data_IF_837234284081
#
_entry.id   IF_837234284081
#
_cell.length_a   1.000
_cell.length_b   1.000
_cell.length_c   1.000
_cell.angle_alpha   90.00
_cell.angle_beta   90.00
_cell.angle_gamma   90.00
#
_symmetry.space_group_name_H-M   'P 1'
#
loop_
_entity.id
_entity.type
_entity.pdbx_description
1 polymer ?
#
# COMPACT_ATOMS: atom_id res chain seq x y z
N UNK A 1 -4.82 -1.97 18.40
CA UNK A 1 -4.17 -2.88 17.26
C UNK A 1 -4.51 -1.95 16.03
N UNK A 2 -3.33 -1.82 15.37
CA UNK A 2 -3.29 -0.88 14.10
C UNK A 2 -3.78 -1.67 13.02
N UNK A 3 -4.23 -1.33 11.85
CA UNK A 3 -4.75 -1.80 10.83
C UNK A 3 -4.09 -2.44 10.11
N UNK A 4 -3.02 -2.85 10.24
CA UNK A 4 -1.98 -3.35 9.69
C UNK A 4 -1.35 -4.54 10.71
N UNK A 5 -1.74 -5.85 10.68
CA UNK A 5 -1.44 -6.56 11.89
C UNK A 5 -0.05 -7.38 11.46
N UNK A 6 1.23 -6.88 12.25
CA UNK A 6 1.94 -8.28 11.97
C UNK A 6 1.64 -9.34 12.76
N UNK A 7 1.05 -10.12 12.28
CA UNK A 7 0.90 -11.48 13.46
C UNK A 7 1.98 -11.89 13.60
N UNK A 8 2.54 -11.06 14.88
CA UNK A 8 4.17 -11.21 14.91
C UNK A 8 3.80 -12.54 15.69
N UNK A 9 2.62 -12.99 17.36
CA UNK A 9 2.47 -13.58 18.41
C UNK A 9 2.70 -14.87 17.37
N UNK A 10 1.81 -14.93 16.10
CA UNK A 10 1.78 -16.41 15.20
C UNK A 10 2.99 -16.30 14.95
N UNK A 11 4.16 -15.46 14.10
CA UNK A 11 5.02 -15.88 13.67
C UNK A 11 6.24 -16.00 14.61
N UNK A 12 5.97 -15.29 16.18
CA UNK A 12 6.91 -16.02 16.84
C UNK A 12 6.55 -17.65 17.38
N UNK A 13 5.57 -17.95 17.68
CA UNK A 13 5.00 -19.06 17.88
C UNK A 13 5.33 -19.89 16.87
N UNK A 14 5.35 -19.81 15.14
CA UNK A 14 6.05 -20.87 14.40
C UNK A 14 7.25 -20.96 14.72
N UNK A 15 7.99 -19.79 14.30
CA UNK A 15 9.66 -19.73 14.97
C UNK A 15 10.55 -20.23 16.26
N UNK A 16 9.13 -20.31 17.21
CA UNK A 16 9.80 -21.21 18.35
C UNK A 16 9.34 -22.61 18.03
N UNK A 17 7.94 -23.57 17.52
CA UNK A 17 7.65 -24.00 17.29
C UNK A 17 8.69 -24.95 16.19
N UNK A 18 9.14 -24.32 15.14
CA UNK A 18 9.98 -24.93 14.44
C UNK A 18 11.73 -25.22 14.52
N UNK A 19 12.16 -23.88 15.70
CA UNK A 19 13.23 -24.29 16.13
C UNK A 19 13.57 -25.02 17.69
N UNK A 20 12.66 -25.26 17.87
CA UNK A 20 12.31 -26.58 19.28
C UNK A 20 12.24 -27.85 18.27
N UNK A 21 11.76 -27.73 17.57
CA UNK A 21 12.06 -29.10 16.21
C UNK A 21 13.09 -29.63 15.88
N UNK A 22 14.03 -28.60 14.89
CA UNK A 22 15.39 -28.38 15.02
C UNK A 22 16.71 -28.39 15.69
N UNK A 23 16.62 -28.35 16.90
CA UNK A 23 17.05 -28.11 18.19
C UNK A 23 16.84 -29.72 18.82
N UNK A 24 15.76 -30.16 18.79
CA UNK A 24 15.81 -32.00 18.86
C UNK A 24 16.22 -32.73 18.33
N UNK A 25 15.99 -32.28 16.85
CA UNK A 25 16.10 -33.25 15.51
C UNK A 25 17.85 -33.31 15.66
N UNK A 26 18.10 -32.25 15.77
CA UNK A 26 19.38 -31.99 15.70
C UNK A 26 20.47 -32.50 17.07
N UNK A 27 19.71 -32.27 18.07
CA UNK A 27 20.84 -33.28 18.83
C UNK A 27 20.69 -34.69 19.26
N UNK A 28 19.72 -35.60 19.01
CA UNK A 28 19.12 -36.43 18.78
C UNK A 28 19.79 -37.32 17.55
N UNK A 29 20.33 -36.48 16.27
CA UNK A 29 21.39 -37.26 15.38
C UNK A 29 22.39 -36.78 15.54
N UNK A 30 22.67 -35.95 16.63
CA UNK A 30 24.33 -35.47 16.86
C UNK A 30 25.08 -36.84 18.27
N UNK A 31 23.80 -37.24 18.94
CA UNK A 31 24.26 -38.05 19.97
C UNK A 31 23.84 -39.53 19.27
N UNK A 32 23.31 -39.83 17.57
CA UNK A 32 22.70 -40.78 17.30
C UNK A 32 24.19 -41.84 16.86
N UNK A 33 24.48 -42.95 17.76
CA UNK A 33 25.64 -44.19 17.14
C UNK A 33 25.59 -44.51 16.00
N UNK A 34 26.66 -44.28 14.94
CA UNK A 34 26.49 -44.82 13.75
C UNK A 34 26.52 -43.86 12.75
N UNK A 35 26.28 -42.46 12.98
CA UNK A 35 25.73 -41.76 11.56
C UNK A 35 27.27 -41.24 11.37
N UNK A 36 27.81 -40.50 9.70
CA UNK A 36 28.82 -39.94 9.62
C UNK A 36 29.38 -38.91 10.02
N UNK A 37 30.73 -38.14 10.43
CA UNK A 37 31.38 -37.26 10.64
C UNK A 37 30.66 -35.83 9.93
N UNK A 38 30.55 -35.63 8.57
CA UNK A 38 29.33 -34.61 8.08
C UNK A 38 27.89 -34.84 8.59
N UNK A 39 27.12 -36.04 8.60
CA UNK A 39 26.11 -35.81 9.02
C UNK A 39 25.76 -35.07 10.43
N UNK A 40 26.43 -35.76 11.90
CA UNK A 40 26.77 -34.76 12.52
C UNK A 40 27.24 -33.65 12.92
N UNK A 41 28.10 -32.89 11.84
CA UNK A 41 28.51 -31.86 11.56
C UNK A 41 27.21 -31.02 11.01
N UNK A 42 26.27 -31.12 9.93
CA UNK A 42 25.26 -30.95 9.74
C UNK A 42 23.90 -30.64 11.10
N UNK A 43 24.09 -31.76 11.93
CA UNK A 43 23.20 -31.79 12.89
C UNK A 43 23.77 -30.88 13.96
N UNK A 44 24.71 -30.29 14.00
CA UNK A 44 25.63 -29.45 15.06
C UNK A 44 25.02 -27.82 14.41
N UNK A 45 25.00 -27.67 13.20
CA UNK A 45 24.94 -26.35 12.56
C UNK A 45 22.85 -25.96 12.26
N UNK A 46 22.25 -27.46 12.51
CA UNK A 46 21.19 -27.12 12.77
C UNK A 46 20.61 -27.06 14.47
N UNK A 47 21.17 -27.18 15.02
CA UNK A 47 21.25 -26.63 16.72
C UNK A 47 21.86 -25.27 16.60
N UNK A 48 22.59 -25.01 15.98
CA UNK A 48 22.99 -23.35 15.83
C UNK A 48 21.68 -22.69 15.22
N UNK A 49 21.28 -23.03 14.00
CA UNK A 49 20.04 -22.24 13.29
C UNK A 49 19.31 -22.16 14.15
N UNK A 50 18.84 -23.13 15.23
CA UNK A 50 17.81 -23.28 15.87
C UNK A 50 17.60 -22.34 16.69
N UNK A 51 18.93 -21.93 17.95
CA UNK A 51 19.15 -21.11 18.83
C UNK A 51 19.12 -19.44 17.85
N UNK A 52 19.69 -19.43 16.55
CA UNK A 52 19.49 -17.73 16.04
C UNK A 52 17.86 -17.36 15.96
N UNK A 53 17.39 -18.89 15.27
CA UNK A 53 16.00 -18.65 15.29
C UNK A 53 15.12 -18.11 16.69
N UNK A 54 15.39 -18.97 17.60
CA UNK A 54 14.76 -18.15 19.09
C UNK A 54 15.40 -17.38 19.26
N UNK A 55 16.73 -16.94 19.04
CA UNK A 55 17.35 -15.18 19.51
C UNK A 55 15.80 -14.32 18.46
N UNK A 56 15.81 -14.24 17.23
CA UNK A 56 14.97 -13.59 16.60
C UNK A 56 13.48 -13.78 16.93
N UNK A 57 13.26 -14.55 17.64
CA UNK A 57 11.92 -14.65 17.77
C UNK A 57 11.46 -14.02 18.93
N UNK A 58 12.68 -14.10 20.12
CA UNK A 58 12.41 -13.20 21.35
C UNK A 58 12.55 -11.50 20.95
N UNK A 59 13.63 -11.29 19.97
CA UNK A 59 13.42 -9.95 19.57
C UNK A 59 12.34 -9.40 18.77
N UNK A 60 11.72 -10.12 17.83
CA UNK A 60 10.18 -9.86 17.51
C UNK A 60 9.24 -8.16 17.73
N UNK A 61 9.53 -9.40 19.17
CA UNK A 61 8.53 -8.41 20.13
C UNK A 61 9.01 -7.26 20.37
N UNK A 62 9.95 -6.91 20.29
CA UNK A 62 10.73 -5.37 20.52
C UNK A 62 11.04 -4.96 19.13
N UNK A 63 11.09 -5.51 18.38
CA UNK A 63 10.85 -4.98 16.58
C UNK A 63 9.39 -4.13 16.51
N UNK A 64 8.83 -4.82 16.48
CA UNK A 64 6.91 -4.56 16.82
C UNK A 64 6.71 -3.42 17.29
N UNK A 65 7.19 -3.72 18.68
CA UNK A 65 7.55 -1.80 20.00
C UNK A 65 7.54 -1.46 19.43
N UNK A 66 9.05 -0.73 18.79
CA UNK A 66 9.52 0.30 18.42
C UNK A 66 9.16 0.91 16.72
N UNK A 67 8.32 -0.28 15.91
CA UNK A 67 7.71 0.15 14.78
C UNK A 67 6.20 0.74 15.19
N UNK A 68 5.75 0.27 16.43
CA UNK A 68 4.59 0.89 16.60
C UNK A 68 4.71 2.15 17.22
N UNK A 69 6.16 2.58 17.71
CA UNK A 69 6.28 4.16 18.27
C UNK A 69 6.84 4.79 17.13
N UNK A 70 7.45 4.22 16.28
CA UNK A 70 7.66 5.08 14.98
C UNK A 70 6.53 5.75 13.97
N UNK A 71 5.41 4.39 14.44
CA UNK A 71 4.44 4.81 13.70
C UNK A 71 3.60 6.33 14.49
N UNK A 72 3.53 6.28 15.70
CA UNK A 72 2.32 7.06 16.95
C UNK A 72 3.55 8.44 16.54
N UNK A 73 4.45 8.47 16.25
CA UNK A 73 5.29 9.69 16.30
C UNK A 73 5.04 10.54 14.99
N UNK A 74 4.64 10.03 13.97
CA UNK A 74 4.29 10.47 12.80
C UNK A 74 3.15 10.80 12.47
N UNK A 75 1.78 9.82 12.97
CA UNK A 75 0.51 9.78 12.73
C UNK A 75 -0.01 9.87 14.18
N UNK A 76 -1.14 10.84 13.50
CA UNK A 76 -2.04 11.98 14.99
C UNK A 76 -2.47 10.26 16.43
N UNK A 77 -2.55 10.30 17.38
CA UNK A 77 -3.13 9.65 18.27
C UNK A 77 -4.70 9.24 17.72
N UNK A 78 -5.57 10.30 17.51
CA UNK A 78 -7.13 9.52 17.29
C UNK A 78 -6.90 8.70 15.69
N UNK A 79 -6.39 8.56 15.28
CA UNK A 79 -5.90 7.45 13.85
C UNK A 79 -5.38 6.05 14.48
N UNK A 80 -4.30 6.26 15.73
CA UNK A 80 -3.84 5.02 15.49
C UNK A 80 -5.08 3.98 16.46
N UNK A 81 -5.95 4.36 17.21
CA UNK A 81 -6.34 4.18 17.89
C UNK A 81 -8.48 3.29 17.46
N UNK A 82 -8.52 4.24 16.29
CA UNK A 82 -10.13 3.87 15.85
C UNK A 82 -9.90 3.14 14.57
N UNK A 83 -10.06 1.65 14.84
CA UNK A 83 -9.71 0.82 13.38
C UNK A 83 -11.02 1.32 11.42
N UNK A 84 -11.71 2.23 12.26
CA UNK A 84 -11.82 3.38 11.60
C UNK A 84 -11.26 4.61 10.63
N UNK A 85 -9.92 4.42 11.17
CA UNK A 85 -8.97 5.55 10.59
C UNK A 85 -8.26 4.66 9.55
N UNK A 86 -8.14 3.80 9.33
CA UNK A 86 -6.98 3.03 8.44
C UNK A 86 -8.23 2.47 6.77
N UNK A 87 -9.33 2.46 7.28
CA UNK A 87 -10.53 2.43 6.51
C UNK A 87 -10.25 3.65 5.48
N UNK A 88 -10.36 4.44 6.23
CA UNK A 88 -10.20 6.11 5.54
C UNK A 88 -9.13 6.29 4.44
N UNK A 89 -8.10 5.26 4.58
CA UNK A 89 -6.91 5.38 3.40
C UNK A 89 -7.78 4.28 2.48
N UNK A 90 -8.38 3.24 2.65
CA UNK A 90 -8.27 2.27 1.35
C UNK A 90 -9.86 2.91 0.78
N UNK A 91 -10.59 3.45 1.88
CA UNK A 91 -11.87 4.59 0.93
C UNK A 91 -11.49 5.69 0.25
N UNK A 92 -10.24 6.74 0.94
CA UNK A 92 -9.77 7.25 -0.20
C UNK A 92 -9.31 6.85 -1.44
N UNK A 93 -8.43 6.01 -1.48
CA UNK A 93 -8.21 5.05 -2.89
C UNK A 93 -9.69 4.65 -3.78
N UNK A 94 -10.07 4.40 -3.10
CA UNK A 94 -11.35 3.56 -3.78
C UNK A 94 -12.37 4.78 -3.81
N UNK A 95 -12.40 5.75 -3.48
CA UNK A 95 -13.41 6.64 -3.43
C UNK A 95 -12.48 7.38 -5.03
N UNK A 96 -11.61 7.49 -4.61
CA UNK A 96 -10.81 8.45 -5.75
C UNK A 96 -11.00 7.96 -7.33
N UNK A 97 -11.00 6.78 -7.15
CA UNK A 97 -11.07 5.57 -8.45
C UNK A 97 -12.53 5.96 -9.05
N UNK A 98 -13.27 5.64 -8.27
CA UNK A 98 -14.56 5.87 -8.40
C UNK A 98 -15.41 7.10 -9.09
N UNK A 99 -14.97 8.10 -8.17
CA UNK A 99 -14.73 9.43 -9.24
C UNK A 99 -14.27 10.07 -9.70
N UNK A 100 -13.19 9.64 -10.04
CA UNK A 100 -12.52 9.57 -11.51
C UNK A 100 -13.31 9.12 -12.75
N UNK A 101 -13.51 8.00 -12.02
CA UNK A 101 -14.49 7.63 -13.49
C UNK A 101 -16.16 7.81 -13.87
N UNK A 102 -16.45 8.25 -12.43
CA UNK A 102 -17.43 8.87 -12.35
C UNK A 102 -17.91 10.32 -13.30
N UNK A 103 -16.82 10.90 -13.09
CA UNK A 103 -16.19 12.49 -13.82
C UNK A 103 -15.68 12.03 -15.32
N UNK A 104 -15.38 11.10 -15.50
CA UNK A 104 -14.60 10.81 -16.78
C UNK A 104 -16.31 10.74 -18.04
N UNK A 105 -16.65 9.87 -17.34
CA UNK A 105 -18.09 9.16 -17.40
C UNK A 105 -18.92 10.51 -17.98
N UNK A 106 -19.21 11.27 -16.72
CA UNK A 106 -20.07 12.68 -16.98
C UNK A 106 -19.65 13.69 -18.09
N UNK A 107 -18.32 13.81 -17.95
CA UNK A 107 -17.79 14.63 -19.06
C UNK A 107 -17.91 14.30 -20.28
N UNK A 108 -17.60 12.56 -20.46
CA UNK A 108 -17.68 11.87 -21.78
C UNK A 108 -19.15 11.71 -22.00
N UNK A 109 -20.14 11.55 -21.62
CA UNK A 109 -21.66 11.90 -21.48
C UNK A 109 -22.14 13.49 -22.34
N UNK A 110 -21.78 13.87 -21.40
CA UNK A 110 -22.29 15.73 -21.95
C UNK A 110 -21.32 15.75 -22.91
N UNK A 111 -19.93 15.99 -23.21
CA UNK A 111 -19.50 16.29 -24.36
C UNK A 111 -20.53 15.03 -26.03
N UNK A 112 -21.04 13.88 -25.57
CA UNK A 112 -21.69 13.06 -26.58
C UNK A 112 -22.94 13.67 -26.48
N UNK A 113 -23.38 14.28 -25.60
CA UNK A 113 -24.90 15.07 -25.50
C UNK A 113 -25.05 16.38 -26.38
N UNK A 114 -24.28 17.43 -25.86
CA UNK A 114 -24.39 18.88 -26.34
C UNK A 114 -24.51 18.88 -27.87
N UNK A 115 -23.88 18.18 -28.75
CA UNK A 115 -24.06 17.85 -30.14
C UNK A 115 -26.04 18.50 -30.72
N UNK A 116 -26.88 17.57 -29.71
CA UNK A 116 -28.25 17.31 -29.91
C UNK A 116 -29.04 18.53 -29.25
N UNK A 117 -28.12 19.98 -28.99
CA UNK A 117 -28.51 20.76 -29.09
C UNK A 117 -28.77 21.88 -29.93
N UNK A 118 -30.36 21.71 -30.40
CA UNK A 118 -30.62 22.58 -31.54
C UNK A 118 -29.84 24.17 -31.78
N UNK A 119 -29.22 24.40 -32.99
CA UNK A 119 -28.79 25.36 -33.41
C UNK A 119 -27.41 26.21 -33.10
N UNK A 120 -26.94 25.68 -31.72
CA UNK A 120 -25.91 25.79 -30.97
C UNK A 120 -25.12 24.51 -30.86
N UNK A 121 -25.50 23.51 -30.58
CA UNK A 121 -24.88 22.32 -30.43
C UNK A 121 -23.55 21.76 -30.46
N UNK A 122 -23.31 22.10 -31.71
CA UNK A 122 -22.07 21.70 -32.73
C UNK A 122 -20.71 22.61 -31.97
N UNK A 123 -21.02 23.62 -32.00
CA UNK A 123 -20.36 25.17 -32.22
C UNK A 123 -19.73 24.85 -30.12
N UNK A 124 -20.62 24.17 -29.46
CA UNK A 124 -20.54 24.05 -27.85
C UNK A 124 -19.96 23.36 -27.72
N UNK A 125 -20.11 21.76 -28.27
CA UNK A 125 -19.66 20.47 -28.48
C UNK A 125 -18.03 20.41 -28.63
N UNK A 126 -18.08 21.23 -29.61
CA UNK A 126 -16.25 21.57 -30.05
C UNK A 126 -15.82 22.22 -29.14
N UNK A 127 -16.10 23.18 -28.30
CA UNK A 127 -15.60 24.23 -27.43
C UNK A 127 -15.36 23.37 -26.11
N UNK A 128 -16.43 22.77 -25.56
CA UNK A 128 -16.51 21.96 -24.17
C UNK A 128 -15.18 20.66 -24.64
N UNK A 129 -15.48 20.58 -25.90
CA UNK A 129 -14.45 18.84 -25.42
C UNK A 129 -12.72 19.78 -25.83
N UNK A 130 -12.34 20.70 -26.74
CA UNK A 130 -11.30 21.74 -26.55
C UNK A 130 -11.07 21.64 -24.93
N UNK A 131 -12.08 22.19 -24.67
CA UNK A 131 -11.15 22.78 -22.72
C UNK A 131 -11.11 21.47 -22.25
N UNK A 132 -11.95 20.36 -22.12
CA UNK A 132 -11.49 18.95 -21.32
C UNK A 132 -11.42 18.18 -21.37
N UNK A 133 -10.67 17.87 -22.87
CA UNK A 133 -9.64 17.21 -23.78
C UNK A 133 -8.68 16.89 -22.61
N UNK A 134 -7.93 18.00 -22.34
CA UNK A 134 -6.74 17.93 -21.41
C UNK A 134 -7.06 17.28 -20.03
N UNK A 135 -8.14 17.76 -19.05
CA UNK A 135 -8.40 16.97 -18.33
C UNK A 135 -8.94 15.55 -18.11
N UNK A 136 -9.72 15.33 -19.19
CA UNK A 136 -9.86 13.86 -19.39
C UNK A 136 -8.53 13.22 -19.71
N UNK A 137 -7.63 13.31 -20.29
CA UNK A 137 -6.12 13.07 -20.27
C UNK A 137 -5.31 12.49 -19.34
N UNK A 138 -5.57 13.93 -17.97
CA UNK A 138 -5.04 13.81 -16.97
C UNK A 138 -5.74 12.65 -15.79
N UNK A 139 -6.65 12.48 -15.94
CA UNK A 139 -8.12 11.92 -14.80
C UNK A 139 -7.62 10.43 -15.60
N UNK A 140 -7.83 10.22 -17.23
CA UNK A 140 -7.69 9.04 -17.47
C UNK A 140 -6.22 8.17 -17.84
N UNK A 141 -5.46 8.90 -17.90
CA UNK A 141 -3.98 8.57 -17.96
C UNK A 141 -3.07 8.50 -17.04
N UNK A 142 -2.79 9.49 -15.76
CA UNK A 142 -2.86 9.48 -14.67
C UNK A 142 -3.08 9.04 -13.33
N UNK A 143 -4.20 9.50 -13.17
CA UNK A 143 -4.91 9.52 -11.54
C UNK A 143 -6.08 8.19 -12.01
N UNK A 144 -6.49 8.16 -12.55
CA UNK A 144 -7.25 6.49 -13.02
C UNK A 144 -6.39 5.20 -12.34
N UNK A 145 -5.31 4.93 -13.26
CA UNK A 145 -4.29 4.38 -12.70
C UNK A 145 -3.68 4.11 -11.87
N UNK A 146 -2.81 5.48 -11.61
CA UNK A 146 -2.08 5.64 -9.99
C UNK A 146 -2.81 5.17 -9.10
N UNK A 147 -4.28 5.51 -8.98
CA UNK A 147 -5.04 5.25 -8.03
C UNK A 147 -5.55 3.70 -7.67
N UNK A 148 -5.71 3.08 -8.71
CA UNK A 148 -6.28 1.89 -8.69
C UNK A 148 -4.88 0.43 -8.41
N UNK A 149 -3.84 1.19 -8.90
CA UNK A 149 -2.72 0.81 -8.61
C UNK A 149 -2.29 0.39 -7.17
N UNK A 150 -2.72 2.14 -6.84
CA UNK A 150 -2.46 2.12 -5.12
C UNK A 150 -3.17 1.46 -4.05
N UNK A 151 -4.19 1.81 -4.85
CA UNK A 151 -5.58 0.92 -4.12
C UNK A 151 -5.59 -1.08 -3.95
N UNK A 152 -5.01 -1.20 -5.01
CA UNK A 152 -4.53 -2.65 -5.47
C UNK A 152 -3.35 -3.16 -4.16
N UNK A 153 -2.15 -2.15 -4.30
CA UNK A 153 -1.07 -2.20 -3.20
C UNK A 153 -1.77 -2.06 -1.51
N UNK A 154 -2.35 -1.64 -1.78
CA UNK A 154 -2.73 -1.27 -0.07
C UNK A 154 -3.65 -2.59 0.28
N UNK A 155 -4.39 -2.81 -0.64
CA UNK A 155 -5.65 -3.81 -0.44
C UNK A 155 -4.82 -5.55 -0.66
N UNK A 156 -4.33 -5.63 -1.21
CA UNK A 156 -2.93 -7.04 -1.16
C UNK A 156 -2.00 -6.80 0.05
N UNK A 157 -1.74 -5.70 0.60
CA UNK A 157 -0.71 -5.70 1.43
C UNK A 157 -1.87 -6.20 2.81
N UNK A 158 -3.04 -5.36 2.96
CA UNK A 158 -4.15 -6.14 4.00
C UNK A 158 -4.28 -7.70 4.09
N UNK A 159 -4.90 -8.01 2.95
CA UNK A 159 -5.05 -9.22 2.84
C UNK A 159 -3.83 -10.30 2.88
N UNK A 160 -2.51 -9.93 2.51
CA UNK A 160 -1.21 -10.64 2.48
C UNK A 160 -0.27 -10.41 3.95
N UNK A 161 -0.40 -9.04 4.31
CA UNK A 161 0.53 -8.93 5.71
C UNK A 161 -0.14 -9.57 6.69
N UNK A 162 -0.93 -10.20 7.45
CA UNK A 162 -0.98 -11.13 8.54
C UNK A 162 -0.06 -12.28 8.08
N UNK A 163 0.03 -12.95 6.92
CA UNK A 163 0.56 -14.14 6.93
C UNK A 163 2.41 -14.00 5.88
N UNK A 164 2.77 -12.82 5.65
CA UNK A 164 3.98 -12.15 5.14
C UNK A 164 4.75 -12.83 5.98
N UNK A 165 4.77 -12.10 7.48
CA UNK A 165 5.83 -12.00 8.51
C UNK A 165 5.84 -13.52 8.78
N UNK A 166 4.74 -14.08 9.00
CA UNK A 166 4.55 -15.73 9.59
C UNK A 166 5.38 -16.41 8.50
N UNK A 167 4.87 -16.19 7.45
CA UNK A 167 5.46 -17.19 6.13
C UNK A 167 7.58 -17.00 6.00
N UNK A 168 7.61 -15.96 5.84
CA UNK A 168 8.81 -15.41 6.03
C UNK A 168 10.10 -15.66 6.92
N UNK A 169 8.94 -15.78 8.29
CA UNK A 169 10.31 -16.42 9.51
C UNK A 169 9.99 -17.92 8.98
N UNK A 170 9.15 -18.83 8.78
CA UNK A 170 9.35 -20.18 8.46
C UNK A 170 10.06 -20.42 7.57
N UNK A 171 10.33 -19.78 6.34
CA UNK A 171 11.22 -19.91 5.70
C UNK A 171 12.62 -19.50 5.25
N UNK A 172 12.91 -18.42 6.63
CA UNK A 172 14.20 -18.20 7.41
C UNK A 172 14.54 -19.67 8.00
N UNK A 173 14.01 -20.49 9.01
CA UNK A 173 13.96 -21.45 10.04
C UNK A 173 13.72 -22.67 9.03
N UNK A 174 13.80 -23.09 7.51
CA UNK A 174 14.13 -23.98 6.65
C UNK A 174 15.31 -24.26 6.32
N UNK A 175 16.05 -25.40 6.69
CA UNK A 175 17.69 -25.06 6.35
C UNK A 175 17.79 -25.14 4.37
N UNK A 176 17.56 -24.72 3.91
CA UNK A 176 17.77 -24.29 2.73
C UNK A 176 17.88 -22.72 2.32
N UNK A 177 19.07 -22.01 1.66
CA UNK A 177 19.63 -21.37 1.00
C UNK A 177 18.95 -20.35 0.47
N UNK A 178 18.26 -21.01 -0.56
CA UNK A 178 17.18 -20.18 -1.23
C UNK A 178 16.18 -19.47 -0.15
N UNK A 179 15.37 -20.47 0.53
CA UNK A 179 14.49 -20.38 1.18
C UNK A 179 14.50 -19.50 2.45
N UNK A 180 15.84 -19.12 3.00
CA UNK A 180 16.57 -17.96 3.55
C UNK A 180 16.29 -16.91 3.00
N UNK A 181 16.71 -16.59 1.33
CA UNK A 181 16.93 -15.58 0.82
C UNK A 181 15.31 -14.95 0.29
N UNK A 182 14.46 -15.58 0.08
CA UNK A 182 12.76 -15.74 -0.01
C UNK A 182 12.23 -14.99 1.56
N UNK A 183 12.70 -15.39 2.45
CA UNK A 183 12.22 -15.58 3.81
C UNK A 183 12.44 -14.03 4.23
N UNK A 184 13.86 -13.51 4.06
CA UNK A 184 14.25 -12.06 4.21
C UNK A 184 13.60 -11.18 3.49
N UNK A 185 13.29 -11.74 2.18
CA UNK A 185 12.55 -10.79 1.26
C UNK A 185 11.28 -10.29 1.76
N UNK A 186 10.69 -11.27 2.14
CA UNK A 186 8.94 -11.42 2.54
C UNK A 186 8.85 -10.79 3.98
N UNK A 187 9.99 -11.18 5.22
CA UNK A 187 9.83 -10.18 6.10
C UNK A 187 10.15 -8.72 5.80
N UNK A 188 11.25 -8.41 5.41
CA UNK A 188 11.30 -7.01 4.53
C UNK A 188 9.93 -6.44 4.15
N UNK A 189 9.66 -6.88 3.27
CA UNK A 189 8.74 -6.17 2.83
C UNK A 189 7.11 -6.35 3.87
N UNK A 190 7.31 -7.17 4.78
CA UNK A 190 6.14 -7.14 5.75
C UNK A 190 6.34 -5.56 6.78
N UNK A 191 7.65 -5.72 7.46
CA UNK A 191 8.17 -5.22 7.97
C UNK A 191 7.66 -2.78 7.78
N UNK A 192 8.31 -3.09 6.14
CA UNK A 192 8.29 -2.16 5.58
C UNK A 192 6.90 -1.27 5.28
N UNK A 193 5.88 -2.30 4.71
CA UNK A 193 4.71 -1.65 4.58
C UNK A 193 4.12 -1.63 5.47
N UNK A 194 4.30 -2.63 6.64
CA UNK A 194 3.68 -2.28 8.21
C UNK A 194 3.71 -0.79 8.52
N UNK A 195 5.04 -0.22 8.24
CA UNK A 195 5.07 0.69 8.52
C UNK A 195 5.23 2.04 7.76
N UNK A 196 5.06 1.76 6.61
CA UNK A 196 4.93 3.06 5.24
C UNK A 196 3.86 2.98 4.90
N UNK A 197 2.44 2.28 4.84
CA UNK A 197 1.32 2.13 4.49
C UNK A 197 0.55 3.49 5.24
N UNK A 198 0.65 3.10 6.93
CA UNK A 198 -0.17 4.81 7.55
C UNK A 198 0.82 5.66 7.34
N UNK A 199 1.36 5.76 7.23
CA UNK A 199 2.05 7.18 6.89
C UNK A 199 1.83 7.82 5.44
N UNK A 200 1.84 7.29 4.87
CA UNK A 200 1.74 7.36 2.86
C UNK A 200 0.79 8.71 2.83
N UNK A 201 -0.38 8.34 3.26
CA UNK A 201 -1.69 9.59 3.26
C UNK A 201 -1.52 10.52 3.54
N UNK A 202 -0.75 10.50 5.23
CA UNK A 202 -0.66 12.12 5.99
C UNK A 202 0.74 12.72 5.40
N UNK A 203 1.75 12.15 4.70
CA UNK A 203 2.76 12.71 4.42
C UNK A 203 2.35 13.50 3.17
N UNK A 204 1.21 12.91 2.06
CA UNK A 204 0.50 13.90 1.16
C UNK A 204 0.23 14.96 1.36
N UNK A 205 -0.89 14.38 2.63
CA UNK A 205 -2.09 16.00 2.77
C UNK A 205 -1.50 16.71 3.53
N UNK A 206 -0.11 16.42 4.13
CA UNK A 206 0.96 17.42 4.85
C UNK A 206 1.75 18.46 3.53
N UNK A 207 1.80 17.81 2.19
CA UNK A 207 2.71 18.26 1.79
C UNK A 207 2.09 19.04 0.33
N UNK A 208 0.51 18.74 0.32
CA UNK A 208 -0.49 19.47 0.04
C UNK A 208 -1.02 20.44 0.16
N UNK A 209 -0.91 20.51 1.76
CA UNK A 209 -1.72 21.86 2.70
C UNK A 209 -3.12 21.51 3.05
N UNK A 210 -3.37 20.36 2.60
CA UNK A 210 -5.18 19.80 3.33
C UNK A 210 -4.94 19.81 4.75
N UNK A 211 -6.21 20.33 4.85
CA UNK A 211 -6.56 19.83 6.66
C UNK A 211 -7.12 18.22 6.76
N UNK A 212 -7.28 17.53 5.50
CA UNK A 212 -7.34 16.34 6.10
C UNK A 212 -8.11 15.44 4.49
N UNK A 213 -7.94 14.24 4.53
CA UNK A 213 -8.47 13.13 3.29
C UNK A 213 -10.49 13.47 2.50
N UNK A 214 -11.06 13.94 3.53
CA UNK A 214 -12.22 14.45 3.67
C UNK A 214 -12.72 15.04 3.27
N UNK A 215 -11.95 16.31 3.48
CA UNK A 215 -12.05 17.82 2.97
C UNK A 215 -11.83 17.62 1.15
N UNK A 216 -11.00 16.99 0.53
CA UNK A 216 -10.46 16.88 -0.43
C UNK A 216 -12.14 16.46 -1.37
N UNK A 217 -12.20 14.87 -0.29
CA UNK A 217 -12.94 13.89 -1.69
C UNK A 217 -14.34 14.42 -1.56
N UNK A 218 -14.54 15.81 -0.50
CA UNK A 218 -16.27 16.33 -0.44
C UNK A 218 -16.18 17.24 -1.58
N UNK A 219 -14.56 18.02 -1.55
CA UNK A 219 -14.78 19.34 -2.96
C UNK A 219 -14.84 18.16 -4.18
N UNK A 220 -14.20 16.89 -4.41
CA UNK A 220 -14.56 16.43 -5.71
C UNK A 220 -16.00 16.40 -5.82
N UNK A 221 -17.05 15.30 -4.66
CA UNK A 221 -18.27 15.44 -4.69
C UNK A 221 -19.52 16.18 -5.29
N UNK A 222 -18.74 17.65 -5.14
CA UNK A 222 -19.39 18.82 -5.05
C UNK A 222 -19.40 19.09 -6.74
N UNK A 223 -18.15 18.77 -7.19
CA UNK A 223 -18.26 18.52 -8.74
C UNK A 223 -18.76 17.56 -9.53
N UNK A 224 -18.60 16.23 -9.11
CA UNK A 224 -19.60 15.13 -9.40
C UNK A 224 -20.90 15.55 -9.34
N UNK A 225 -21.47 16.15 -8.43
CA UNK A 225 -23.24 16.71 -8.53
C UNK A 225 -23.66 17.31 -9.15
N UNK A 226 -22.39 18.78 -9.64
CA UNK A 226 -22.40 19.43 -10.83
C UNK A 226 -22.82 18.62 -12.12
N UNK A 227 -21.27 17.65 -12.60
CA UNK A 227 -21.46 17.33 -13.92
C UNK A 227 -22.84 16.30 -14.14
N UNK A 228 -23.36 15.34 -12.90
CA UNK A 228 -24.62 14.68 -12.84
C UNK A 228 -26.37 15.60 -13.19
N UNK A 229 -25.75 16.91 -12.39
CA UNK A 229 -26.99 17.52 -12.64
C UNK A 229 -27.36 18.24 -14.34
N UNK A 230 -25.82 18.70 -14.56
CA UNK A 230 -26.01 19.16 -16.17
C UNK A 230 -25.94 17.85 -17.27
N UNK A 231 -26.16 16.44 -16.84
CA UNK A 231 -26.32 15.15 -17.59
C UNK A 231 -27.73 15.23 -17.88
N UNK A 232 -28.68 15.21 -16.50
CA UNK A 232 -29.76 15.59 -16.69
C UNK A 232 -30.91 16.78 -17.53
N UNK A 233 -29.97 17.62 -17.51
CA UNK A 233 -30.06 18.76 -18.61
C UNK A 233 -29.15 19.51 -18.84
N UNK A 234 -28.92 18.85 -20.30
CA UNK A 234 -27.76 20.00 -20.55
C UNK A 234 -28.14 21.25 -21.11
N UNK A 235 -27.62 22.39 -21.24
CA UNK A 235 -28.21 23.44 -20.73
C UNK A 235 -27.23 25.03 -21.77
N UNK A 236 -27.08 25.89 -22.49
CA UNK A 236 -26.17 26.70 -23.00
C UNK A 236 -25.61 27.28 -21.99
N UNK A 237 -25.46 27.36 -21.27
CA UNK A 237 -24.80 28.06 -20.18
C UNK A 237 -23.96 27.05 -19.28
N UNK A 238 -23.41 25.96 -19.54
CA UNK A 238 -22.67 25.34 -19.41
C UNK A 238 -21.30 25.61 -19.05
N UNK A 239 -21.21 26.76 -19.16
CA UNK A 239 -19.64 27.37 -18.51
C UNK A 239 -20.07 28.37 -17.68
N UNK A 240 -21.24 28.89 -17.65
CA UNK A 240 -21.15 29.55 -16.26
C UNK A 240 -21.75 28.69 -14.95
N UNK A 241 -21.70 26.87 -15.04
CA UNK A 241 -22.35 26.30 -14.16
C UNK A 241 -20.97 25.75 -13.66
N UNK A 242 -20.45 25.65 -14.86
CA UNK A 242 -18.92 24.69 -14.75
C UNK A 242 -17.88 25.86 -14.64
N UNK A 243 -17.38 26.08 -13.36
CA UNK A 243 -15.80 26.89 -14.04
C UNK A 243 -14.86 25.99 -13.89
N UNK A 244 -14.15 25.74 -15.39
CA UNK A 244 -13.42 24.74 -15.87
C UNK A 244 -12.15 25.43 -15.15
N UNK A 245 -11.63 26.39 -15.00
CA UNK A 245 -10.39 26.98 -14.43
C UNK A 245 -10.24 26.05 -13.18
N UNK A 246 -11.38 26.71 -11.72
CA UNK A 246 -10.85 25.96 -11.15
C UNK A 246 -10.94 24.62 -11.01
N UNK A 247 -11.73 23.69 -11.60
CA UNK A 247 -11.98 22.60 -11.78
C UNK A 247 -10.47 21.94 -11.99
N UNK A 248 -9.69 22.41 -12.92
CA UNK A 248 -8.23 22.58 -13.67
C UNK A 248 -7.31 22.50 -12.55
N UNK A 249 -7.42 23.30 -11.51
CA UNK A 249 -6.67 23.68 -10.78
C UNK A 249 -7.09 22.42 -9.54
N UNK A 250 -7.94 22.17 -9.33
CA UNK A 250 -8.24 21.00 -8.43
C UNK A 250 -7.72 19.67 -8.79
N UNK A 251 -7.66 19.10 -10.44
CA UNK A 251 -7.50 17.77 -10.74
C UNK A 251 -6.09 17.99 -11.33
N UNK A 252 -5.41 18.93 -10.99
CA UNK A 252 -3.67 19.08 -11.03
C UNK A 252 -3.12 19.03 -9.45
N UNK A 253 -4.04 19.66 -8.63
CA UNK A 253 -3.79 18.72 -7.05
C UNK A 253 -3.56 17.61 -6.72
N UNK A 254 -4.92 16.79 -7.66
CA UNK A 254 -4.81 15.70 -7.59
C UNK A 254 -4.05 15.17 -8.04
N UNK A 255 -3.74 15.27 -9.16
CA UNK A 255 -2.69 14.35 -9.83
C UNK A 255 -0.85 14.38 -9.21
N UNK A 256 -0.92 15.75 -8.82
CA UNK A 256 0.23 15.55 -7.92
C UNK A 256 0.66 14.88 -6.26
N UNK A 257 -1.09 14.83 -5.98
CA UNK A 257 -0.96 13.92 -4.73
C UNK A 257 -1.20 12.16 -4.88
N UNK A 258 -1.72 12.03 -6.13
CA UNK A 258 -1.76 10.72 -6.61
C UNK A 258 -0.34 10.47 -7.19
N UNK A 259 0.79 11.29 -8.01
CA UNK A 259 2.26 10.98 -8.29
C UNK A 259 3.30 11.16 -6.78
N UNK A 260 3.23 12.36 -5.77
CA UNK A 260 3.26 11.92 -4.26
C UNK A 260 3.08 10.40 -3.95
N UNK A 261 2.27 10.11 -3.62
CA UNK A 261 1.78 8.82 -3.15
C UNK A 261 2.66 7.59 -3.66
N UNK A 262 2.70 7.58 -5.41
CA UNK A 262 3.50 6.88 -6.17
C UNK A 262 4.97 6.89 -5.81
N UNK A 263 5.54 8.20 -5.62
CA UNK A 263 6.69 8.01 -5.27
C UNK A 263 7.03 7.37 -3.96
N UNK A 264 6.46 7.90 -2.52
CA UNK A 264 6.59 6.75 -1.39
C UNK A 264 6.16 5.61 -1.51
N UNK A 265 5.36 4.93 -2.02
CA UNK A 265 5.11 3.85 -2.88
C UNK A 265 6.35 3.60 -2.99
N UNK A 266 7.09 3.78 -3.92
CA UNK A 266 8.25 3.39 -4.64
C UNK A 266 9.65 3.46 -3.86
N UNK A 267 9.63 4.16 -3.07
CA UNK A 267 10.27 4.95 -1.99
C UNK A 267 10.48 3.34 -0.70
N UNK A 268 8.99 2.86 -0.37
CA UNK A 268 9.24 1.69 0.37
C UNK A 268 9.47 0.25 -0.20
N UNK A 269 9.48 0.25 -1.39
CA UNK A 269 9.72 -0.83 -2.23
C UNK A 269 11.28 -1.08 -2.38
N UNK A 270 11.83 0.64 -2.38
CA UNK A 270 13.34 0.35 -2.11
C UNK A 270 13.50 0.15 -0.99
N UNK A 271 13.45 0.50 -0.17
CA UNK A 271 13.60 0.49 1.33
C UNK A 271 13.24 -0.90 1.72
N UNK A 272 12.31 -1.93 1.66
CA UNK A 272 11.93 -3.06 1.82
C UNK A 272 12.93 -4.04 0.66
N UNK A 273 13.68 -3.51 -0.21
CA UNK A 273 14.59 -4.22 -1.05
C UNK A 273 16.13 -4.19 -0.66
N UNK A 274 16.54 -2.62 0.00
CA UNK A 274 17.31 -2.77 0.65
C UNK A 274 17.45 -3.12 1.86
N UNK A 275 16.51 -3.56 2.40
CA UNK A 275 16.40 -4.30 4.02
C UNK A 275 16.81 -5.96 3.96
N UNK A 276 15.99 -6.11 2.40
CA UNK A 276 16.27 -7.60 2.24
C UNK A 276 17.63 -8.11 1.70
N UNK A 277 18.15 -7.22 1.23
CA UNK A 277 19.64 -7.32 0.83
C UNK A 277 20.70 -7.38 1.82
N UNK A 278 20.10 -6.79 3.47
CA UNK A 278 21.33 -6.75 4.10
C UNK A 278 20.73 -8.12 4.77
N UNK A 279 19.46 -8.07 5.45
CA UNK A 279 19.25 -9.72 5.49
C UNK A 279 19.22 -10.84 5.12
N UNK A 280 19.14 -10.85 3.79
CA UNK A 280 19.47 -11.90 2.76
C UNK A 280 20.97 -11.84 2.75
N UNK A 281 21.57 -11.03 2.66
CA UNK A 281 23.03 -11.11 2.68
C UNK A 281 23.96 -11.65 3.49
N UNK A 282 23.15 -11.37 4.81
CA UNK A 282 23.46 -12.48 6.00
C UNK A 282 22.78 -13.86 6.17
N UNK A 283 21.87 -13.76 5.89
CA UNK A 283 21.31 -15.34 5.86
C UNK A 283 21.72 -16.00 4.77
N UNK A 284 22.64 -15.77 3.88
CA UNK A 284 22.70 -16.23 2.48
C UNK A 284 24.75 -16.56 2.70
N UNK A 285 25.10 -15.85 3.66
CA UNK A 285 26.77 -16.09 4.36
C UNK A 285 27.15 -17.20 5.14
N UNK A 286 25.65 -17.58 5.78
CA UNK A 286 25.52 -18.60 6.41
C UNK A 286 24.86 -20.15 5.96
#
# INVERSE_FOLDING_TARGET
>A
MGCYSLNAADAVGVAVALSLLGYAVGNLIRFLPGVSRSTRASAASMVDYAVACLMFAAFAGGIVGLLDSVITAFVPAPYLEDPASCKLVEDFFQNSVWKAAAIIGGLGGIAAALPFIPVVGAAISIAFTVAVAPLLIILGSIILPTSALNYVIVAAFKWAGPFLFPAGVAAIATPNRLLKGLGAVLISFAIVFYTALPIIPYAVISIMGWSGPEEFLKTLGEYESQIESLKESPTAGIFDVFNITKFYETVIDWAVACLLTAVFVAIAFAAARGLSQSLGGVSASV
#
